data_IF_390110757620
#
_entry.id   IF_390110757620
#
_cell.length_a   1.000
_cell.length_b   1.000
_cell.length_c   1.000
_cell.angle_alpha   90.00
_cell.angle_beta   90.00
_cell.angle_gamma   90.00
#
_symmetry.space_group_name_H-M   'P 1'
#
loop_
_entity.id
_entity.type
_entity.pdbx_description
1 polymer ?
#
# COMPACT_ATOMS: atom_id res chain seq x y z
N UNK A 1 -26.02 4.57 24.38
CA UNK A 1 -26.15 5.52 23.08
C UNK A 1 -24.91 5.79 22.82
N UNK A 2 -24.21 5.90 21.90
CA UNK A 2 -22.76 6.24 21.42
C UNK A 2 -21.74 7.26 21.71
N UNK A 3 -20.85 7.19 22.61
CA UNK A 3 -19.69 8.16 22.69
C UNK A 3 -18.64 7.19 21.66
N UNK A 4 -18.75 7.43 20.29
CA UNK A 4 -18.18 7.49 19.25
C UNK A 4 -17.45 9.22 19.43
N UNK A 5 -16.35 9.42 20.15
CA UNK A 5 -16.04 10.67 19.68
C UNK A 5 -15.13 10.73 18.66
N UNK A 6 -15.95 12.20 18.19
CA UNK A 6 -15.43 12.44 16.75
C UNK A 6 -14.19 12.07 16.02
N UNK A 7 -13.05 11.88 16.85
CA UNK A 7 -11.73 11.80 16.80
C UNK A 7 -11.44 10.03 15.92
N UNK A 8 -12.64 9.43 16.98
CA UNK A 8 -12.38 8.03 16.38
C UNK A 8 -13.03 7.83 15.24
N UNK A 9 -14.36 8.21 14.76
CA UNK A 9 -14.57 8.02 13.48
C UNK A 9 -13.94 8.38 12.24
N UNK A 10 -13.11 10.08 12.49
CA UNK A 10 -11.90 10.30 11.57
C UNK A 10 -10.83 9.29 11.39
N UNK A 11 -10.29 8.74 12.70
CA UNK A 11 -9.26 7.77 12.24
C UNK A 11 -9.93 6.18 11.59
N UNK A 12 -11.11 5.95 11.38
CA UNK A 12 -11.32 4.78 10.82
C UNK A 12 -11.56 5.16 9.51
N UNK A 13 -12.08 6.52 9.09
CA UNK A 13 -11.75 6.84 7.74
C UNK A 13 -10.92 7.10 7.01
N UNK A 14 -9.58 7.49 7.78
CA UNK A 14 -8.31 7.72 7.22
C UNK A 14 -7.71 5.84 6.97
N UNK A 15 -7.93 5.37 7.92
CA UNK A 15 -7.31 3.76 7.43
C UNK A 15 -8.09 2.86 6.43
N UNK A 16 -9.45 2.94 6.47
CA UNK A 16 -10.41 2.61 5.73
C UNK A 16 -9.36 3.10 4.04
N UNK A 17 -9.51 5.07 4.04
CA UNK A 17 -9.00 5.62 2.87
C UNK A 17 -7.85 5.06 2.55
N UNK A 18 -6.74 4.89 3.24
CA UNK A 18 -5.49 4.06 3.05
C UNK A 18 -4.95 2.78 2.93
N UNK A 19 -5.99 2.33 3.11
CA UNK A 19 -6.28 0.62 2.93
C UNK A 19 -6.30 0.61 1.61
N UNK A 20 -7.59 1.40 1.04
CA UNK A 20 -8.03 1.20 -0.51
C UNK A 20 -7.00 1.83 -1.19
N UNK A 21 -6.32 2.71 -0.50
CA UNK A 21 -5.19 3.67 -1.63
C UNK A 21 -4.11 2.49 -1.83
N UNK A 22 -3.61 1.45 -0.81
CA UNK A 22 -2.60 0.51 -0.61
C UNK A 22 -3.11 -0.19 -1.81
N UNK A 23 -4.10 -1.02 -1.94
CA UNK A 23 -4.66 -2.03 -2.38
C UNK A 23 -4.61 -1.21 -4.10
N UNK A 24 -5.39 -0.34 -4.42
CA UNK A 24 -5.13 0.07 -5.55
C UNK A 24 -3.99 0.53 -6.28
N UNK A 25 -2.55 0.70 -5.28
CA UNK A 25 -1.80 1.10 -5.98
C UNK A 25 -1.09 -0.34 -6.63
N UNK A 26 -1.58 -1.39 -5.51
CA UNK A 26 -0.79 -2.41 -5.14
C UNK A 26 -1.35 -3.19 -6.64
N UNK A 27 -2.59 -2.62 -6.99
CA UNK A 27 -3.39 -3.75 -8.09
C UNK A 27 -2.79 -3.20 -9.15
N UNK A 28 -2.55 -1.91 -9.94
CA UNK A 28 -1.72 -1.21 -10.60
C UNK A 28 -0.26 -1.99 -11.11
N UNK A 29 0.59 -1.97 -10.19
CA UNK A 29 1.73 -2.73 -10.11
C UNK A 29 1.44 -4.32 -10.67
N UNK A 30 0.47 -4.90 -10.18
CA UNK A 30 0.01 -6.44 -10.49
C UNK A 30 0.01 -6.03 -12.09
N UNK A 31 -1.07 -5.55 -12.52
CA UNK A 31 -1.94 -5.76 -14.17
C UNK A 31 -0.41 -4.65 -14.81
N UNK A 32 0.70 -4.26 -14.84
CA UNK A 32 1.91 -3.37 -15.27
C UNK A 32 2.67 -4.52 -15.12
N UNK A 33 2.86 -5.77 -14.53
CA UNK A 33 3.71 -6.83 -14.58
C UNK A 33 3.18 -8.11 -15.10
N UNK A 34 1.97 -7.99 -15.45
CA UNK A 34 0.99 -8.50 -16.82
C UNK A 34 0.93 -8.08 -17.93
N UNK A 35 1.29 -6.92 -18.00
CA UNK A 35 1.65 -6.06 -19.59
C UNK A 35 2.86 -6.72 -19.83
N UNK A 36 3.98 -6.26 -18.47
CA UNK A 36 5.63 -6.41 -18.91
C UNK A 36 6.22 -7.95 -19.46
N UNK A 37 5.11 -8.56 -18.66
CA UNK A 37 5.67 -10.13 -19.22
C UNK A 37 4.84 -10.43 -20.53
N UNK A 38 3.43 -10.21 -21.04
CA UNK A 38 3.05 -10.47 -21.91
C UNK A 38 4.17 -9.30 -23.58
N UNK A 39 4.46 -8.56 -22.77
CA UNK A 39 5.45 -7.74 -23.92
C UNK A 39 6.44 -8.44 -24.34
N UNK A 40 7.25 -8.73 -23.20
CA UNK A 40 8.16 -9.32 -23.12
C UNK A 40 7.94 -10.86 -23.90
N UNK A 41 7.14 -11.67 -23.78
CA UNK A 41 6.59 -12.70 -24.17
C UNK A 41 6.36 -12.91 -25.56
N UNK A 42 5.67 -11.66 -25.91
CA UNK A 42 5.46 -10.79 -27.43
C UNK A 42 6.65 -10.74 -28.44
N UNK A 43 7.67 -10.75 -27.75
CA UNK A 43 9.41 -10.50 -28.37
C UNK A 43 9.98 -9.01 -28.22
N UNK A 44 8.89 -7.98 -27.25
CA UNK A 44 9.22 -6.39 -27.21
C UNK A 44 9.71 -6.41 -25.88
N UNK A 45 10.99 -6.33 -25.56
CA UNK A 45 11.62 -6.64 -24.52
C UNK A 45 11.71 -5.21 -23.94
N UNK A 46 11.77 -4.04 -24.54
CA UNK A 46 12.31 -3.16 -24.26
C UNK A 46 10.93 -2.49 -23.33
N UNK A 47 9.95 -2.52 -24.43
CA UNK A 47 8.24 -2.28 -23.66
C UNK A 47 8.25 -3.04 -21.89
N UNK A 48 8.02 -4.42 -22.72
CA UNK A 48 7.95 -5.31 -21.36
C UNK A 48 8.93 -5.08 -20.10
N UNK A 49 10.13 -5.11 -20.10
CA UNK A 49 11.22 -4.45 -19.00
C UNK A 49 10.71 -3.20 -18.72
N UNK A 50 10.27 -1.95 -19.37
CA UNK A 50 9.54 -0.46 -18.72
C UNK A 50 8.44 -0.99 -17.98
N UNK A 51 7.74 -1.68 -18.56
CA UNK A 51 6.18 -2.11 -17.81
C UNK A 51 6.61 -2.99 -16.04
N UNK A 52 7.48 -3.71 -16.21
CA UNK A 52 8.05 -4.60 -15.54
C UNK A 52 8.53 -3.75 -14.85
N UNK A 53 9.69 -3.13 -14.80
CA UNK A 53 9.78 -2.08 -13.71
C UNK A 53 9.30 -0.77 -13.05
N UNK A 54 8.27 -0.36 -13.88
CA UNK A 54 7.39 0.59 -12.97
C UNK A 54 6.23 -0.44 -12.46
N UNK A 55 5.59 -1.80 -12.85
CA UNK A 55 5.63 -2.91 -11.82
C UNK A 55 5.86 -2.73 -10.34
N UNK A 56 7.12 -3.10 -10.74
CA UNK A 56 7.64 -3.47 -9.32
C UNK A 56 7.69 -1.49 -8.55
N UNK A 57 7.90 -0.85 -9.25
CA UNK A 57 7.93 0.64 -8.51
C UNK A 57 6.46 0.73 -7.89
N UNK A 58 5.65 0.69 -8.45
CA UNK A 58 4.06 0.05 -7.97
C UNK A 58 3.70 -0.50 -6.52
N UNK A 59 4.25 -2.24 -6.80
CA UNK A 59 4.21 -2.52 -5.79
C UNK A 59 4.94 -2.54 -4.02
N UNK A 60 5.85 -1.93 -4.56
CA UNK A 60 6.73 -1.24 -3.85
C UNK A 60 6.26 -0.13 -2.88
N UNK A 61 5.89 0.46 -3.71
CA UNK A 61 5.23 2.11 -2.95
C UNK A 61 4.16 1.23 -2.06
N UNK A 62 2.41 0.52 -2.94
CA UNK A 62 1.36 -0.09 -2.19
C UNK A 62 1.85 -0.99 -1.04
N UNK A 63 2.41 -2.06 -1.17
CA UNK A 63 2.83 -3.35 0.23
C UNK A 63 3.75 -2.18 1.10
N UNK A 64 4.96 -2.12 0.56
CA UNK A 64 5.91 -1.77 1.26
C UNK A 64 5.74 -0.18 1.88
N UNK A 65 5.51 0.77 1.42
CA UNK A 65 5.69 2.05 2.11
C UNK A 65 4.24 2.72 2.53
N UNK A 66 3.29 2.10 1.80
CA UNK A 66 1.88 2.54 2.09
C UNK A 66 1.56 1.30 3.54
N UNK A 67 1.52 -0.10 3.01
CA UNK A 67 1.19 -1.16 3.63
C UNK A 67 2.03 -1.14 5.11
N UNK A 68 3.54 -1.63 4.71
CA UNK A 68 3.64 -1.50 5.94
C UNK A 68 4.70 -0.60 6.68
N UNK A 69 4.76 0.20 6.39
CA UNK A 69 5.59 1.68 7.03
C UNK A 69 4.60 2.13 7.52
N UNK A 70 3.25 2.42 6.89
CA UNK A 70 2.44 3.29 7.27
C UNK A 70 0.99 3.12 7.91
N UNK A 71 0.67 1.57 7.35
CA UNK A 71 -1.18 1.15 7.38
C UNK A 71 -0.84 0.20 8.70
N UNK A 72 0.44 -1.31 8.72
CA UNK A 72 0.40 -1.92 10.02
C UNK A 72 1.05 -0.94 10.72
N UNK A 73 2.01 0.09 11.36
CA UNK A 73 1.89 0.18 12.50
C UNK A 73 0.96 1.03 13.25
N UNK A 74 -0.06 1.36 12.16
CA UNK A 74 -1.61 2.08 12.99
C UNK A 74 -2.64 1.34 13.04
N UNK A 75 -2.33 0.03 12.48
CA UNK A 75 -3.44 -0.79 12.63
C UNK A 75 -3.00 -2.22 14.07
N UNK A 76 -1.42 -1.98 14.26
CA UNK A 76 -0.92 -2.95 15.46
C UNK A 76 0.18 -2.42 16.09
N UNK A 77 0.43 -1.05 15.98
CA UNK A 77 1.33 -0.42 16.74
C UNK A 77 0.25 0.01 18.00
N UNK A 78 1.21 -0.49 18.89
CA UNK A 78 0.85 0.16 20.37
C UNK A 78 -0.24 0.42 20.93
N UNK A 79 -1.11 -0.18 22.18
CA UNK A 79 -1.61 0.15 23.02
C UNK A 79 -0.43 0.49 24.49
N UNK A 80 1.10 0.46 24.39
CA UNK A 80 1.60 0.11 25.18
C UNK A 80 1.62 1.30 26.74
N UNK A 81 1.46 0.97 27.28
CA UNK A 81 1.47 1.42 28.46
C UNK A 81 2.89 1.64 29.20
N UNK A 82 3.67 3.20 29.44
CA UNK A 82 4.85 3.59 29.55
C UNK A 82 6.45 2.80 29.17
N UNK A 83 6.46 4.08 28.26
CA UNK A 83 7.91 4.15 27.39
C UNK A 83 8.74 5.60 27.84
N UNK A 84 8.35 6.40 27.85
CA UNK A 84 9.11 7.58 28.45
C UNK A 84 9.75 7.93 29.93
N UNK A 85 10.70 6.63 29.76
CA UNK A 85 11.76 6.93 30.69
C UNK A 85 13.71 7.07 29.85
N UNK A 86 13.85 7.71 29.12
CA UNK A 86 15.13 8.21 29.16
C UNK A 86 15.58 9.66 28.75
#
# INVERSE_FOLDING_TARGET
MSKLAAPEVVEVVELLGLTLGTGLVSSVGLYLEDLGLNAVTGGNLKLGAWFLGMGLVALYIGVYLLGYETLRPRLFGDDSPDGDAA
#
